data_IF_066520950138
#
_entry.id   IF_066520950138
#
_cell.length_a   1.000
_cell.length_b   1.000
_cell.length_c   1.000
_cell.angle_alpha   90.00
_cell.angle_beta   90.00
_cell.angle_gamma   90.00
#
_symmetry.space_group_name_H-M   'P 1'
#
loop_
_entity.id
_entity.type
_entity.pdbx_description
1 polymer ?
#
# COMPACT_ATOMS: atom_id res chain seq x y z
N UNK A 1 -1.13 -51.01 2.42
CA UNK A 1 -1.02 -51.44 0.72
C UNK A 1 -0.74 -50.42 -0.04
N UNK A 2 0.61 -50.61 -0.74
CA UNK A 2 1.45 -49.58 -1.18
C UNK A 2 0.87 -49.53 -2.70
N UNK A 3 0.86 -48.26 -3.22
CA UNK A 3 0.68 -47.75 -4.68
C UNK A 3 0.75 -46.48 -4.86
N UNK A 4 1.38 -45.82 -5.26
CA UNK A 4 2.19 -44.97 -6.54
C UNK A 4 1.73 -43.73 -6.28
N UNK A 5 2.12 -42.73 -6.80
CA UNK A 5 2.35 -41.49 -7.36
C UNK A 5 2.07 -41.41 -9.23
N UNK A 6 1.44 -40.93 -9.74
CA UNK A 6 0.79 -40.45 -10.83
C UNK A 6 2.30 -39.47 -11.77
N UNK A 7 2.61 -40.01 -12.76
CA UNK A 7 3.87 -39.91 -13.94
C UNK A 7 3.97 -38.27 -14.37
N UNK A 8 4.90 -37.53 -14.26
CA UNK A 8 5.06 -36.50 -15.42
C UNK A 8 4.84 -36.88 -17.18
N UNK A 9 4.20 -36.10 -17.61
CA UNK A 9 4.51 -36.09 -19.28
C UNK A 9 5.77 -34.65 -19.46
N UNK A 10 6.36 -35.30 -21.24
CA UNK A 10 7.16 -34.54 -21.64
C UNK A 10 6.73 -33.92 -22.68
N UNK A 11 6.82 -32.44 -22.43
CA UNK A 11 6.47 -31.68 -23.68
C UNK A 11 7.57 -31.68 -25.06
N UNK A 12 6.99 -32.12 -26.12
CA UNK A 12 8.39 -32.02 -27.35
C UNK A 12 8.61 -30.86 -27.55
N UNK A 13 10.05 -30.55 -27.96
CA UNK A 13 10.56 -29.94 -28.86
C UNK A 13 10.31 -29.43 -30.54
N UNK A 14 10.39 -28.13 -30.59
CA UNK A 14 10.28 -27.50 -31.56
C UNK A 14 11.00 -27.69 -32.28
N UNK A 15 11.49 -27.47 -33.77
CA UNK A 15 12.45 -28.02 -34.79
C UNK A 15 13.34 -26.33 -35.37
N UNK A 16 14.48 -26.28 -35.27
CA UNK A 16 14.63 -25.43 -35.57
C UNK A 16 15.11 -24.68 -36.89
N UNK A 17 14.96 -23.82 -37.85
CA UNK A 17 15.29 -23.17 -39.03
C UNK A 17 16.36 -22.65 -39.58
N UNK A 18 17.31 -23.30 -40.71
CA UNK A 18 18.81 -22.86 -41.12
C UNK A 18 18.65 -21.55 -41.63
N UNK A 19 19.65 -20.72 -40.83
CA UNK A 19 20.00 -19.77 -41.56
C UNK A 19 21.20 -19.47 -42.64
N UNK A 20 21.06 -19.21 -43.82
CA UNK A 20 22.32 -19.65 -44.84
C UNK A 20 22.65 -17.49 -44.88
N UNK A 21 24.12 -18.12 -44.63
CA UNK A 21 25.14 -17.23 -46.16
C UNK A 21 26.30 -16.45 -45.55
N UNK A 22 27.52 -17.15 -46.25
CA UNK A 22 28.79 -16.55 -45.91
C UNK A 22 29.50 -16.28 -47.50
N UNK A 23 29.70 -15.71 -48.44
CA UNK A 23 30.89 -15.65 -49.19
C UNK A 23 31.65 -14.16 -49.29
N UNK A 24 32.59 -14.11 -48.92
CA UNK A 24 34.13 -13.99 -49.52
C UNK A 24 34.67 -14.55 -50.55
N UNK A 25 35.82 -13.62 -51.56
CA UNK A 25 36.48 -12.72 -51.10
C UNK A 25 36.94 -12.39 -52.51
N UNK A 26 38.11 -10.98 -53.43
CA UNK A 26 38.89 -10.64 -54.01
C UNK A 26 39.90 -9.94 -53.78
N UNK A 27 41.14 -10.11 -53.97
CA UNK A 27 42.05 -8.92 -54.21
C UNK A 27 42.38 -8.23 -55.68
N UNK A 28 43.09 -7.04 -55.52
CA UNK A 28 43.85 -6.87 -56.60
C UNK A 28 44.67 -5.59 -56.49
N UNK A 29 45.98 -5.28 -57.42
CA UNK A 29 47.31 -5.17 -57.04
C UNK A 29 47.37 -3.59 -56.93
N UNK A 30 48.38 -2.70 -56.42
CA UNK A 30 49.25 -1.70 -56.86
C UNK A 30 49.74 -1.37 -57.81
N UNK A 31 50.23 0.54 -57.87
CA UNK A 31 51.12 1.12 -58.77
C UNK A 31 51.09 3.08 -58.36
N UNK A 32 52.34 3.27 -58.08
CA UNK A 32 52.51 4.18 -57.52
C UNK A 32 53.02 5.34 -58.47
N UNK A 33 52.78 6.82 -58.35
CA UNK A 33 53.32 7.63 -59.70
C UNK A 33 54.16 8.63 -58.31
N UNK A 34 54.74 9.74 -58.64
CA UNK A 34 55.42 11.39 -57.56
C UNK A 34 55.05 12.28 -58.60
N UNK A 35 55.07 13.77 -58.24
CA UNK A 35 54.75 14.54 -57.35
C UNK A 35 55.45 15.84 -58.62
N UNK A 36 54.34 17.08 -58.60
CA UNK A 36 54.56 18.73 -58.86
C UNK A 36 54.03 19.45 -58.15
N UNK A 37 54.66 20.62 -57.66
CA UNK A 37 54.23 21.46 -56.67
C UNK A 37 53.12 22.90 -57.36
N UNK A 38 52.80 23.67 -56.93
CA UNK A 38 52.40 25.59 -56.79
C UNK A 38 52.01 26.11 -56.45
N UNK A 39 51.70 27.42 -56.11
CA UNK A 39 52.55 28.58 -54.59
C UNK A 39 51.53 29.23 -54.57
N UNK A 40 51.42 30.17 -53.49
CA UNK A 40 50.35 30.47 -52.31
C UNK A 40 49.91 31.96 -52.55
N UNK A 41 48.49 32.03 -52.24
CA UNK A 41 47.71 33.28 -52.11
C UNK A 41 47.80 34.12 -50.76
N UNK A 42 48.29 34.85 -49.94
CA UNK A 42 47.52 35.83 -48.79
C UNK A 42 46.69 36.02 -48.96
N UNK A 43 45.75 36.40 -47.65
CA UNK A 43 44.60 37.36 -47.45
C UNK A 43 44.29 37.58 -46.11
N UNK A 44 44.05 38.78 -45.59
CA UNK A 44 44.30 39.64 -44.73
C UNK A 44 42.62 39.75 -44.12
N UNK A 45 42.96 39.33 -42.99
CA UNK A 45 42.00 39.75 -42.12
C UNK A 45 41.03 41.06 -41.97
N UNK A 46 40.02 41.53 -41.73
CA UNK A 46 39.26 42.78 -41.52
C UNK A 46 38.95 43.22 -39.85
N UNK A 47 38.73 44.32 -39.96
CA UNK A 47 38.57 45.05 -37.88
C UNK A 47 37.23 44.28 -37.42
N UNK A 48 37.43 44.41 -36.30
CA UNK A 48 36.25 43.64 -35.67
C UNK A 48 35.55 44.99 -34.75
N UNK A 49 34.47 45.25 -35.03
CA UNK A 49 33.50 46.15 -34.32
C UNK A 49 32.70 45.56 -33.78
N UNK A 50 32.93 45.68 -32.02
CA UNK A 50 32.44 45.09 -31.04
C UNK A 50 31.27 46.05 -30.89
N UNK A 51 30.08 45.02 -31.17
CA UNK A 51 28.91 45.69 -30.26
C UNK A 51 28.11 45.41 -29.46
N UNK A 52 27.56 46.44 -28.11
CA UNK A 52 27.18 45.96 -27.16
C UNK A 52 25.95 45.50 -27.11
N UNK A 53 25.90 44.27 -26.30
CA UNK A 53 24.72 43.69 -26.03
C UNK A 53 23.92 43.80 -25.58
N UNK A 54 22.45 44.04 -26.84
CA UNK A 54 20.83 44.83 -26.31
C UNK A 54 20.77 43.62 -25.05
N UNK A 55 19.96 44.11 -23.89
CA UNK A 55 19.58 43.06 -22.67
C UNK A 55 18.16 42.92 -23.36
N UNK A 56 18.13 41.60 -23.28
CA UNK A 56 17.07 40.95 -23.72
C UNK A 56 15.90 40.85 -22.65
N UNK A 57 14.85 41.72 -22.43
CA UNK A 57 13.62 41.11 -21.65
C UNK A 57 12.80 39.86 -21.89
N UNK A 58 13.24 38.68 -22.60
CA UNK A 58 13.06 37.48 -23.08
C UNK A 58 12.80 36.58 -22.24
N UNK A 59 14.39 36.99 -20.84
CA UNK A 59 14.50 35.94 -20.05
C UNK A 59 13.47 36.16 -18.85
N UNK A 60 13.39 38.07 -18.52
CA UNK A 60 12.61 38.24 -17.66
C UNK A 60 10.79 37.54 -17.62
N UNK A 61 10.39 37.69 -19.08
CA UNK A 61 8.98 36.99 -19.42
C UNK A 61 8.91 35.71 -19.59
N UNK A 62 9.63 35.21 -20.05
CA UNK A 62 10.04 33.22 -19.69
C UNK A 62 9.74 32.86 -18.48
N UNK A 63 10.51 33.41 -17.62
CA UNK A 63 10.36 33.13 -16.01
C UNK A 63 8.91 33.75 -15.72
N UNK A 64 8.77 35.05 -15.90
CA UNK A 64 6.94 34.81 -15.01
C UNK A 64 6.25 34.27 -15.52
N UNK A 65 6.12 33.40 -16.91
CA UNK A 65 5.43 32.35 -17.50
C UNK A 65 5.71 31.24 -16.90
N UNK A 66 6.88 30.93 -16.63
CA UNK A 66 7.01 29.43 -15.69
C UNK A 66 6.49 29.61 -14.39
N UNK A 67 6.52 30.74 -13.65
CA UNK A 67 6.24 30.66 -12.12
C UNK A 67 4.86 30.54 -12.23
N UNK A 68 4.36 31.39 -13.16
CA UNK A 68 2.81 31.17 -13.65
C UNK A 68 2.12 29.27 -13.62
N UNK A 69 2.41 29.05 -14.20
CA UNK A 69 2.27 27.77 -14.41
C UNK A 69 2.84 26.51 -13.53
N UNK A 70 3.62 26.59 -12.99
CA UNK A 70 4.19 26.08 -11.40
C UNK A 70 2.68 26.47 -10.51
N UNK A 71 2.45 27.67 -10.43
CA UNK A 71 1.63 27.87 -9.62
C UNK A 71 0.44 27.57 -9.43
N UNK A 72 -0.12 27.66 -11.34
CA UNK A 72 -1.34 27.06 -11.40
C UNK A 72 -1.42 25.22 -11.55
N UNK A 73 -0.51 25.00 -11.75
CA UNK A 73 0.19 23.07 -11.61
C UNK A 73 -0.26 22.63 -10.33
N UNK A 74 0.79 23.30 -9.00
CA UNK A 74 0.34 23.31 -7.56
C UNK A 74 -0.82 23.46 -7.34
N UNK A 75 -1.60 24.60 -7.32
CA UNK A 75 -2.94 25.05 -7.19
C UNK A 75 -4.07 24.27 -7.69
N UNK A 76 -3.66 23.77 -9.31
CA UNK A 76 -4.51 22.85 -9.66
C UNK A 76 -4.56 21.56 -9.24
N UNK A 77 -3.67 21.36 -8.65
CA UNK A 77 -3.51 19.98 -7.88
C UNK A 77 -3.77 19.86 -6.27
N UNK A 78 -3.51 20.90 -5.63
CA UNK A 78 -4.36 20.89 -4.44
C UNK A 78 -5.98 21.24 -4.34
N UNK A 79 -6.34 21.92 -5.53
CA UNK A 79 -7.75 21.76 -5.78
C UNK A 79 -8.59 20.31 -6.25
N UNK A 80 -7.53 19.17 -6.96
CA UNK A 80 -8.25 18.27 -7.31
C UNK A 80 -8.14 17.11 -6.33
N UNK A 81 -6.92 17.29 -5.42
CA UNK A 81 -6.79 16.27 -4.03
C UNK A 81 -8.10 16.79 -2.95
N UNK A 82 -8.27 18.50 -2.84
CA UNK A 82 -9.55 19.01 -1.72
C UNK A 82 -10.87 17.90 -2.50
N UNK A 83 -10.81 18.04 -3.55
CA UNK A 83 -12.37 17.33 -4.06
C UNK A 83 -12.32 15.67 -3.87
N UNK A 84 -11.03 14.94 -4.17
CA UNK A 84 -11.28 13.83 -3.86
C UNK A 84 -11.51 13.23 -2.56
N UNK A 85 -11.00 14.30 -1.66
CA UNK A 85 -11.19 14.23 0.02
C UNK A 85 -12.89 14.33 0.53
N UNK A 86 -13.63 15.08 -0.67
CA UNK A 86 -14.94 15.50 0.00
C UNK A 86 -15.74 14.38 -0.56
N UNK A 87 -15.61 13.30 -1.55
CA UNK A 87 -16.17 12.16 -2.02
C UNK A 87 -15.86 10.88 -1.69
N UNK A 88 -14.81 10.55 -1.47
CA UNK A 88 -14.45 9.61 -0.99
C UNK A 88 -14.68 9.47 0.47
N UNK A 89 -15.01 10.43 1.56
CA UNK A 89 -15.89 9.98 2.72
C UNK A 89 -17.04 9.51 2.63
N UNK A 90 -18.19 8.72 1.81
CA UNK A 90 -19.02 8.78 1.52
C UNK A 90 -18.51 7.11 1.09
N UNK A 91 -17.63 6.51 0.64
CA UNK A 91 -17.22 5.31 0.06
C UNK A 91 -16.61 4.03 0.83
N UNK A 92 -16.04 5.08 2.03
CA UNK A 92 -14.66 4.41 2.58
C UNK A 92 -15.08 3.79 3.98
N UNK A 93 -16.56 3.97 4.70
CA UNK A 93 -16.87 3.45 5.59
C UNK A 93 -17.60 1.51 5.61
N UNK A 94 -17.25 1.46 4.67
CA UNK A 94 -17.46 -0.28 4.65
C UNK A 94 -16.08 -0.81 4.23
N UNK A 95 -15.23 -0.70 3.93
CA UNK A 95 -14.33 -1.08 3.66
C UNK A 95 -13.18 -1.40 4.78
N UNK A 96 -13.58 -0.94 5.93
CA UNK A 96 -12.59 -0.31 7.19
C UNK A 96 -13.22 -1.04 8.48
N UNK A 97 -14.40 -1.88 8.10
CA UNK A 97 -14.78 -2.11 9.19
C UNK A 97 -14.32 -3.48 9.73
N UNK A 98 -13.48 -4.19 9.19
CA UNK A 98 -12.58 -5.30 9.13
C UNK A 98 -11.28 -4.88 9.81
N UNK A 99 -10.75 -3.97 10.01
CA UNK A 99 -9.62 -3.88 10.44
C UNK A 99 -9.64 -3.72 12.10
N UNK A 100 -8.73 -4.37 12.90
CA UNK A 100 -8.73 -4.59 14.39
C UNK A 100 -8.35 -3.42 14.81
N UNK A 101 -9.15 -3.32 16.02
CA UNK A 101 -8.59 -1.55 16.74
C UNK A 101 -7.85 -1.81 17.65
N UNK A 102 -6.71 -1.11 18.30
CA UNK A 102 -6.16 -0.65 19.23
C UNK A 102 -7.12 -0.44 20.81
N UNK A 103 -7.05 -1.27 21.57
CA UNK A 103 -8.07 -1.10 23.07
C UNK A 103 -7.20 -0.87 24.12
N UNK A 104 -7.75 -0.34 25.28
CA UNK A 104 -6.92 -0.21 26.49
C UNK A 104 -8.07 -1.06 27.25
N UNK A 105 -7.35 -2.28 28.46
CA UNK A 105 -8.08 -2.55 29.09
C UNK A 105 -9.06 -1.85 29.99
N UNK A 106 -10.28 -1.85 30.54
CA UNK A 106 -10.94 -1.70 31.33
C UNK A 106 -11.93 -0.05 30.14
N UNK A 107 -11.37 0.40 29.16
CA UNK A 107 -11.79 1.44 28.55
C UNK A 107 -13.09 1.00 27.77
N UNK A 108 -14.31 1.73 27.19
CA UNK A 108 -15.46 1.42 26.77
C UNK A 108 -14.29 1.90 25.20
N UNK A 109 -15.00 0.57 24.04
CA UNK A 109 -15.01 1.22 22.63
C UNK A 109 -15.97 0.36 21.86
N UNK A 110 -16.03 1.12 20.81
CA UNK A 110 -17.05 0.72 20.09
C UNK A 110 -16.67 -0.10 18.47
N UNK A 111 -17.18 -1.68 18.41
CA UNK A 111 -16.94 -2.29 17.32
C UNK A 111 -18.19 -2.95 16.32
N UNK A 112 -18.71 -2.85 15.13
CA UNK A 112 -19.77 -3.99 14.37
C UNK A 112 -20.79 -3.23 15.17
N UNK A 113 -21.67 -2.03 15.43
CA UNK A 113 -22.69 -1.38 15.67
C UNK A 113 -22.79 -1.71 17.48
N UNK A 114 -22.04 -2.35 18.17
CA UNK A 114 -22.10 -2.81 19.40
C UNK A 114 -20.69 -1.75 20.01
N UNK A 115 -21.41 -1.70 21.51
CA UNK A 115 -20.48 -0.48 22.23
C UNK A 115 -20.25 -1.93 23.23
N UNK A 116 -18.98 -1.99 23.55
CA UNK A 116 -18.74 -2.39 25.15
C UNK A 116 -18.50 -1.63 26.47
N UNK A 117 -18.93 -1.54 27.27
CA UNK A 117 -18.80 -1.10 28.85
C UNK A 117 -17.74 -0.91 29.18
N UNK A 118 -17.30 0.10 29.94
CA UNK A 118 -15.95 0.19 30.99
C UNK A 118 -16.18 -0.54 31.87
N UNK A 119 -14.49 -1.40 32.38
CA UNK A 119 -14.46 -2.03 33.50
C UNK A 119 -14.46 -3.59 33.39
N UNK A 120 -14.22 -4.21 32.13
CA UNK A 120 -13.73 -5.16 31.68
C UNK A 120 -12.26 -5.29 32.17
N UNK A 121 -11.86 -6.60 31.98
CA UNK A 121 -10.64 -6.84 32.39
C UNK A 121 -10.22 -8.31 31.59
N UNK A 122 -8.64 -8.55 31.72
CA UNK A 122 -8.18 -9.71 31.62
C UNK A 122 -7.64 -10.35 32.68
N UNK A 123 -7.89 -11.06 32.80
CA UNK A 123 -7.82 -12.40 34.25
C UNK A 123 -7.28 -13.77 33.70
N UNK A 124 -6.82 -14.16 34.84
CA UNK A 124 -7.27 -15.75 34.57
C UNK A 124 -8.21 -16.93 34.65
N UNK A 125 -8.66 -17.29 33.90
CA UNK A 125 -9.93 -18.83 33.76
C UNK A 125 -9.22 -19.76 35.10
N UNK A 126 -9.97 -20.53 35.17
CA UNK A 126 -9.84 -21.63 36.31
C UNK A 126 -8.97 -22.81 36.09
N UNK A 127 -8.19 -22.67 34.70
CA UNK A 127 -7.72 -24.11 34.66
C UNK A 127 -6.14 -22.57 34.19
N UNK A 128 -6.15 -21.57 34.86
CA UNK A 128 -4.85 -20.81 34.03
C UNK A 128 -4.69 -20.14 32.86
N UNK A 129 -5.87 -20.06 32.02
CA UNK A 129 -5.61 -19.79 30.54
C UNK A 129 -6.18 -18.48 30.80
N UNK A 130 -6.14 -17.25 29.55
CA UNK A 130 -6.43 -16.08 30.01
C UNK A 130 -7.85 -16.11 29.33
N UNK A 131 -8.41 -15.14 29.71
CA UNK A 131 -9.97 -15.16 29.54
C UNK A 131 -10.27 -13.22 29.86
N UNK A 132 -11.41 -12.83 29.45
CA UNK A 132 -12.23 -11.65 29.17
C UNK A 132 -13.07 -11.82 30.77
N UNK A 133 -13.23 -10.82 31.62
CA UNK A 133 -14.23 -10.90 32.68
C UNK A 133 -14.40 -9.62 32.63
N UNK A 134 -15.97 -9.27 32.95
CA UNK A 134 -16.91 -8.04 32.89
C UNK A 134 -17.25 -7.38 31.71
N UNK A 135 -16.79 -8.17 30.37
CA UNK A 135 -17.11 -7.61 29.14
C UNK A 135 -18.41 -7.87 28.85
N UNK A 136 -19.15 -6.55 28.79
CA UNK A 136 -20.58 -6.43 28.94
C UNK A 136 -20.85 -5.12 27.31
N UNK A 137 -21.87 -5.89 26.10
CA UNK A 137 -21.87 -4.71 25.20
C UNK A 137 -22.84 -4.58 24.81
N UNK A 138 -23.26 -3.67 23.97
CA UNK A 138 -24.84 -2.94 24.03
C UNK A 138 -24.64 -2.92 22.81
N UNK A 139 -26.14 -3.40 21.76
CA UNK A 139 -26.43 -3.24 20.55
C UNK A 139 -27.18 -1.61 20.23
N UNK A 140 -26.12 -0.89 19.37
CA UNK A 140 -26.79 -0.14 19.08
C UNK A 140 -27.90 -0.10 18.26
N UNK A 141 -29.06 0.81 18.42
CA UNK A 141 -30.25 0.86 17.57
C UNK A 141 -29.95 1.30 16.09
N UNK A 142 -30.01 0.38 15.23
CA UNK A 142 -30.15 0.43 13.95
C UNK A 142 -31.54 0.06 12.82
N UNK A 143 -31.92 0.89 12.20
CA UNK A 143 -33.40 0.99 11.74
C UNK A 143 -33.74 -0.24 10.79
N UNK A 144 -32.68 -1.28 10.80
CA UNK A 144 -32.71 -2.32 9.91
C UNK A 144 -32.44 -3.76 10.67
N UNK A 145 -31.75 -3.88 11.83
CA UNK A 145 -31.52 -5.10 13.17
C UNK A 145 -32.91 -5.71 13.54
N UNK A 146 -32.71 -6.90 13.07
CA UNK A 146 -33.77 -7.29 13.75
C UNK A 146 -33.46 -8.38 14.72
N UNK A 147 -32.22 -7.84 15.52
CA UNK A 147 -31.58 -8.41 16.53
C UNK A 147 -30.02 -9.10 16.21
N UNK A 148 -28.75 -9.09 17.08
CA UNK A 148 -27.88 -9.49 16.98
C UNK A 148 -26.76 -10.40 17.62
N UNK A 149 -25.80 -11.12 17.34
CA UNK A 149 -25.15 -11.74 18.75
C UNK A 149 -23.76 -10.60 18.63
N UNK A 150 -23.20 -10.50 19.38
CA UNK A 150 -22.03 -9.86 19.28
C UNK A 150 -20.72 -10.95 19.09
N UNK A 151 -19.65 -11.18 18.22
CA UNK A 151 -18.91 -11.64 18.29
C UNK A 151 -16.94 -10.94 17.85
N UNK A 152 -16.42 -11.01 19.23
CA UNK A 152 -14.78 -10.46 19.68
C UNK A 152 -13.78 -11.41 19.45
N UNK A 153 -12.98 -10.73 18.46
CA UNK A 153 -11.51 -11.54 19.01
C UNK A 153 -10.91 -10.81 19.40
N UNK A 154 -10.58 -10.82 20.50
CA UNK A 154 -8.97 -10.14 21.24
C UNK A 154 -7.68 -10.54 20.72
N UNK A 155 -6.72 -9.78 20.19
CA UNK A 155 -5.57 -10.35 20.20
C UNK A 155 -4.40 -9.31 21.21
N UNK A 156 -3.55 -10.21 21.85
CA UNK A 156 -2.34 -9.95 22.67
C UNK A 156 -1.39 -9.93 21.83
N UNK A 157 -0.34 -9.10 21.86
CA UNK A 157 0.61 -8.63 20.96
C UNK A 157 1.54 -8.63 21.73
N UNK A 158 2.82 -8.97 21.86
CA UNK A 158 4.37 -8.85 22.46
C UNK A 158 5.17 -8.31 21.34
N UNK A 159 5.26 -6.94 21.18
CA UNK A 159 5.37 -6.11 20.11
C UNK A 159 5.09 -6.40 19.26
N UNK A 160 5.23 -7.15 17.68
CA UNK A 160 4.69 -7.78 16.81
C UNK A 160 4.38 -9.32 16.63
N UNK A 161 4.52 -9.82 17.58
CA UNK A 161 4.06 -11.36 17.73
C UNK A 161 2.78 -11.56 18.41
N UNK A 162 2.23 -12.07 17.67
CA UNK A 162 0.58 -12.54 18.69
C UNK A 162 0.81 -13.63 19.75
N UNK A 163 0.69 -12.84 20.62
CA UNK A 163 1.06 -13.94 22.21
C UNK A 163 0.27 -15.13 22.30
N UNK A 164 -1.03 -14.27 22.51
CA UNK A 164 -2.17 -14.73 22.73
C UNK A 164 -3.77 -14.50 22.04
N UNK A 165 -4.81 -15.22 21.38
CA UNK A 165 -6.26 -15.01 20.95
C UNK A 165 -6.80 -15.03 22.05
N UNK A 166 -8.61 -14.32 22.36
CA UNK A 166 -9.46 -14.88 23.32
C UNK A 166 -10.96 -14.66 21.94
N UNK A 167 -11.79 -15.67 22.15
CA UNK A 167 -13.04 -15.29 21.34
C UNK A 167 -13.74 -15.20 22.16
N UNK A 168 -14.61 -14.22 21.87
CA UNK A 168 -15.57 -13.84 23.28
C UNK A 168 -17.29 -13.89 22.16
N UNK A 169 -17.85 -14.03 22.88
CA UNK A 169 -19.46 -14.36 21.91
C UNK A 169 -20.41 -14.04 23.03
N UNK A 170 -21.31 -12.94 22.47
CA UNK A 170 -22.89 -12.93 23.21
C UNK A 170 -24.09 -13.37 23.09
N UNK A 171 -24.97 -13.63 24.34
CA UNK A 171 -26.21 -13.78 23.37
C UNK A 171 -26.94 -12.57 22.38
N UNK A 172 -27.65 -13.44 21.80
CA UNK A 172 -28.94 -12.39 20.90
C UNK A 172 -29.38 -11.42 21.36
N UNK A 173 -29.29 -9.65 20.93
CA UNK A 173 -29.38 -8.45 21.83
C UNK A 173 -30.37 -8.02 20.81
N UNK A 174 -31.65 -7.43 20.99
CA UNK A 174 -32.25 -6.29 20.17
C UNK A 174 -31.57 -5.04 20.18
N UNK A 175 -31.59 -4.24 19.29
CA UNK A 175 -31.80 -2.19 19.40
C UNK A 175 -31.19 -1.97 20.90
N UNK A 176 -30.48 -1.45 21.73
CA UNK A 176 -30.48 -0.71 22.86
C UNK A 176 -30.24 -2.15 24.30
N UNK A 177 -30.31 -3.05 23.97
CA UNK A 177 -30.49 -4.31 24.88
C UNK A 177 -28.82 -4.80 25.26
N UNK A 178 -28.22 -4.96 26.30
CA UNK A 178 -27.46 -5.56 26.55
C UNK A 178 -26.94 -6.84 27.36
N UNK A 179 -26.02 -7.48 26.41
CA UNK A 179 -25.20 -8.99 27.33
C UNK A 179 -23.96 -9.12 27.75
N UNK A 180 -24.28 -9.49 28.70
CA UNK A 180 -22.60 -10.14 29.32
C UNK A 180 -21.76 -11.31 27.91
N UNK A 181 -20.44 -11.06 27.26
CA UNK A 181 -20.05 -12.08 26.94
C UNK A 181 -19.36 -13.12 27.51
N UNK A 182 -19.37 -14.06 26.77
CA UNK A 182 -18.69 -15.49 27.09
C UNK A 182 -17.62 -15.26 26.14
N UNK A 183 -15.96 -15.70 26.91
CA UNK A 183 -14.86 -15.44 26.61
C UNK A 183 -14.00 -16.24 26.94
N UNK A 184 -13.50 -16.93 25.54
CA UNK A 184 -12.39 -18.44 26.05
C UNK A 184 -11.01 -17.72 25.13
N UNK A 185 -10.41 -18.92 25.97
CA UNK A 185 -8.93 -18.68 25.16
C UNK A 185 -8.24 -20.54 25.48
N UNK A 186 -7.54 -20.30 24.13
CA UNK A 186 -6.58 -21.77 24.73
C UNK A 186 -5.13 -21.23 25.21
N UNK A 187 -4.94 -20.45 25.27
CA UNK A 187 -3.70 -19.55 25.51
C UNK A 187 -3.78 -19.59 27.13
N UNK A 188 -2.34 -19.82 27.06
CA UNK A 188 -1.88 -19.66 28.91
C UNK A 188 -1.52 -18.02 29.17
N UNK A 189 -1.80 -17.64 30.51
CA UNK A 189 -1.12 -16.37 30.79
C UNK A 189 0.32 -16.35 30.34
N UNK A 190 -0.04 -14.83 29.26
CA UNK A 190 1.51 -13.90 28.38
C UNK A 190 1.22 -12.64 28.86
N UNK A 191 2.94 -12.46 28.80
CA UNK A 191 2.78 -10.75 28.58
C UNK A 191 2.56 -10.35 26.98
N UNK A 192 1.70 -9.08 27.60
CA UNK A 192 1.56 -8.41 26.28
C UNK A 192 1.84 -6.80 26.21
N UNK A 193 1.97 -6.13 25.50
CA UNK A 193 1.80 -4.84 25.75
C UNK A 193 0.87 -3.87 24.67
N UNK A 194 0.21 -4.53 23.99
CA UNK A 194 -0.95 -3.93 22.89
C UNK A 194 -1.98 -4.88 22.49
N UNK A 195 -3.50 -4.77 22.92
CA UNK A 195 -4.78 -5.28 22.64
C UNK A 195 -4.91 -4.86 21.87
N UNK A 196 -5.40 -5.70 20.77
CA UNK A 196 -6.26 -5.25 19.31
C UNK A 196 -7.84 -6.19 20.03
N UNK A 197 -8.86 -5.43 18.78
CA UNK A 197 -10.34 -6.16 19.14
C UNK A 197 -10.31 -6.31 17.24
N UNK A 198 -10.98 -7.27 17.09
CA UNK A 198 -11.42 -7.35 15.71
C UNK A 198 -12.76 -7.99 15.63
N UNK A 199 -14.28 -8.02 14.87
CA UNK A 199 -14.97 -8.61 14.66
C UNK A 199 -14.94 -9.78 14.06
N UNK A 200 -15.71 -10.97 14.59
CA UNK A 200 -15.97 -12.11 13.77
C UNK A 200 -17.53 -11.88 13.36
N UNK A 201 -17.06 -12.25 11.74
CA UNK A 201 -18.50 -11.91 10.69
C UNK A 201 -19.67 -12.54 10.93
#
# INVERSE_FOLDING_TARGET
MSEQPPTHQPHPQQPHEPQPNPQPPYPQPPYGQSPYPQPPYAQQPPPNYYVAPRKSHALRNVLLILLGVAILFVGGCAVMVGAFFNEVGKNLDDFSKDEPVTVTEGEAFERDGFEAKRGWKLAAADFGDLTVKGLEVTLKEDEDTNGRTASFTFRLYDGTRVAAEIDCTSNEMQPGESSEMDCRSFDPDVTYDTIKVASMW
#
